data_IF_381398593514
#
_entry.id   IF_381398593514
#
_cell.length_a   1.000
_cell.length_b   1.000
_cell.length_c   1.000
_cell.angle_alpha   90.00
_cell.angle_beta   90.00
_cell.angle_gamma   90.00
#
_symmetry.space_group_name_H-M   'P 1'
#
loop_
_entity.id
_entity.type
_entity.pdbx_description
1 polymer ?
#
# COMPACT_ATOMS: atom_id res chain seq x y z
N UNK A 1 26.74 3.84 -20.99
CA UNK A 1 26.22 2.40 -21.56
C UNK A 1 24.93 2.06 -20.51
N UNK A 2 25.10 2.86 -19.18
CA UNK A 2 24.19 2.60 -18.24
C UNK A 2 23.46 3.36 -18.97
N UNK A 3 22.89 4.22 -19.48
CA UNK A 3 21.57 5.65 -19.61
C UNK A 3 21.43 5.18 -20.57
N UNK A 4 21.21 3.90 -21.86
CA UNK A 4 20.48 2.96 -22.84
C UNK A 4 19.64 2.06 -21.91
N UNK A 5 20.05 1.36 -20.70
CA UNK A 5 18.91 0.62 -19.62
C UNK A 5 18.25 0.99 -19.57
N UNK A 6 18.16 2.50 -18.83
CA UNK A 6 17.21 3.57 -17.84
C UNK A 6 16.25 3.66 -19.03
N UNK A 7 16.54 4.09 -20.02
CA UNK A 7 15.83 5.01 -21.39
C UNK A 7 14.93 3.77 -22.18
N UNK A 8 15.12 2.21 -22.16
CA UNK A 8 14.06 1.22 -22.63
C UNK A 8 13.32 0.94 -21.13
N UNK A 9 13.84 1.33 -20.29
CA UNK A 9 12.47 0.36 -19.07
C UNK A 9 11.62 1.33 -18.62
N UNK A 10 10.84 0.67 -18.52
CA UNK A 10 8.81 1.02 -18.65
C UNK A 10 8.69 0.69 -17.31
N UNK A 11 8.05 1.25 -16.64
CA UNK A 11 7.94 0.37 -15.30
C UNK A 11 6.30 0.92 -15.37
N UNK A 12 5.56 -0.37 -15.08
CA UNK A 12 3.95 -0.30 -14.70
C UNK A 12 3.35 0.28 -13.24
N UNK A 13 2.85 1.62 -13.10
CA UNK A 13 2.11 2.07 -11.82
C UNK A 13 1.98 0.99 -10.93
N UNK A 14 1.19 0.15 -11.12
CA UNK A 14 1.23 -1.01 -10.64
C UNK A 14 2.44 -1.68 -9.52
N UNK A 15 3.45 -1.37 -9.46
CA UNK A 15 4.67 -1.92 -9.16
C UNK A 15 4.39 -0.62 -7.57
N UNK A 16 3.40 -0.18 -7.35
CA UNK A 16 3.24 0.66 -6.52
C UNK A 16 2.20 0.58 -4.70
N UNK A 17 1.60 -1.14 -6.01
CA UNK A 17 1.04 -1.43 -5.00
C UNK A 17 1.33 -2.94 -4.25
N UNK A 18 2.73 -2.89 -4.91
CA UNK A 18 3.55 -4.40 -4.02
C UNK A 18 3.60 -3.86 -2.57
N UNK A 19 4.36 -2.76 -2.42
CA UNK A 19 4.42 -2.59 -0.41
C UNK A 19 3.10 -2.45 -0.12
N UNK A 20 1.98 -1.95 -0.60
CA UNK A 20 0.65 -2.11 -0.13
C UNK A 20 0.17 -3.22 -0.04
N UNK A 21 0.23 -4.09 -1.01
CA UNK A 21 -0.07 -5.55 -0.74
C UNK A 21 0.51 -5.92 0.01
N UNK A 22 2.08 -6.15 0.92
CA UNK A 22 2.90 -6.82 1.32
C UNK A 22 2.51 -6.18 2.89
N UNK A 23 1.44 -5.02 3.12
CA UNK A 23 1.34 -4.34 4.20
C UNK A 23 0.06 -5.00 4.41
N UNK A 24 -0.98 -5.33 3.90
CA UNK A 24 -2.25 -5.90 3.96
C UNK A 24 -1.80 -6.96 4.22
N UNK A 25 -0.87 -7.88 3.91
CA UNK A 25 -0.68 -9.47 3.79
C UNK A 25 -0.42 -9.51 6.13
N UNK A 26 0.35 -8.93 6.08
CA UNK A 26 0.93 -8.56 7.65
C UNK A 26 -0.21 -8.32 7.99
N UNK A 27 -0.45 -7.51 7.93
CA UNK A 27 -2.16 -6.48 8.88
C UNK A 27 -3.32 -7.84 8.70
N UNK A 28 -3.33 -8.50 8.12
CA UNK A 28 -4.35 -9.49 7.97
C UNK A 28 -3.72 -10.42 8.86
N UNK A 29 -2.27 -11.30 8.78
CA UNK A 29 -2.12 -12.12 9.87
C UNK A 29 -1.66 -11.45 11.07
N UNK A 30 -1.69 -10.66 11.16
CA UNK A 30 -1.52 -10.24 12.66
C UNK A 30 -3.20 -10.07 13.59
N UNK A 31 -3.56 -9.50 12.65
CA UNK A 31 -5.08 -9.45 13.24
C UNK A 31 -5.95 -10.59 13.22
N UNK A 32 -5.49 -11.80 12.47
CA UNK A 32 -6.33 -13.24 12.68
C UNK A 32 -5.44 -13.80 13.80
N UNK A 33 -4.24 -13.55 14.23
CA UNK A 33 -3.38 -13.97 15.66
C UNK A 33 -4.19 -13.20 16.55
N UNK A 34 -4.11 -11.78 17.03
CA UNK A 34 -4.77 -11.10 17.88
C UNK A 34 -6.16 -11.64 18.18
N UNK A 35 -7.08 -11.24 16.70
CA UNK A 35 -8.26 -12.16 17.03
C UNK A 35 -8.50 -13.69 17.96
N UNK A 36 -7.29 -14.93 16.98
CA UNK A 36 -7.64 -16.29 17.82
C UNK A 36 -6.71 -15.89 18.99
N UNK A 37 -6.08 -14.87 19.62
CA UNK A 37 -5.41 -15.32 20.18
C UNK A 37 -6.35 -14.35 21.81
N UNK A 38 -7.51 -13.77 21.06
CA UNK A 38 -8.07 -12.89 22.26
C UNK A 38 -9.02 -14.32 22.52
N UNK A 39 -10.34 -14.51 21.48
CA UNK A 39 -10.90 -15.56 21.75
C UNK A 39 -10.71 -16.88 21.86
N UNK A 40 -9.26 -17.23 22.45
CA UNK A 40 -8.77 -18.39 23.44
C UNK A 40 -8.45 -17.97 24.24
N UNK A 41 -7.63 -17.05 24.58
CA UNK A 41 -6.81 -16.93 25.60
C UNK A 41 -7.85 -15.02 26.56
N UNK A 42 -8.34 -14.61 25.81
CA UNK A 42 -8.66 -13.53 26.31
C UNK A 42 -10.15 -13.11 27.05
N UNK A 43 -10.24 -14.15 28.20
CA UNK A 43 -11.30 -14.32 28.98
C UNK A 43 -11.83 -13.29 30.36
N UNK A 44 -10.52 -12.52 30.68
CA UNK A 44 -11.01 -11.29 31.41
C UNK A 44 -10.46 -9.65 30.60
N UNK A 45 -10.64 -9.97 28.99
CA UNK A 45 -10.07 -8.10 28.62
C UNK A 45 -10.95 -7.87 27.25
N UNK A 46 -12.16 -7.57 28.02
CA UNK A 46 -13.28 -7.31 27.24
C UNK A 46 -13.43 -6.12 26.60
N UNK A 47 -12.71 -4.74 27.23
CA UNK A 47 -11.67 -3.60 26.63
C UNK A 47 -11.09 -3.79 25.18
N UNK A 48 -9.86 -4.74 25.23
CA UNK A 48 -9.28 -5.48 24.40
C UNK A 48 -9.85 -5.49 23.24
N UNK A 49 -11.27 -6.80 23.12
CA UNK A 49 -12.03 -7.15 22.12
C UNK A 49 -12.45 -5.81 21.42
N UNK A 50 -13.01 -4.78 22.02
CA UNK A 50 -13.63 -3.40 21.73
C UNK A 50 -12.11 -3.01 20.96
N UNK A 51 -10.99 -2.44 21.17
CA UNK A 51 -10.21 -1.75 20.95
C UNK A 51 -9.59 -3.08 19.53
N UNK A 52 -9.47 -4.18 19.61
CA UNK A 52 -9.12 -4.98 18.42
C UNK A 52 -10.14 -4.90 17.32
N UNK A 53 -11.76 -4.98 17.63
CA UNK A 53 -12.65 -5.16 17.18
C UNK A 53 -12.49 -3.90 16.06
N UNK A 54 -12.53 -2.21 16.64
CA UNK A 54 -12.40 -0.69 16.07
C UNK A 54 -11.34 -0.86 15.50
N UNK A 55 -10.22 -0.99 15.60
CA UNK A 55 -8.52 -0.93 15.16
C UNK A 55 -9.02 -1.83 13.43
N UNK A 56 -9.53 -3.49 13.67
CA UNK A 56 -9.79 -3.83 11.98
C UNK A 56 -11.18 -3.63 11.11
N UNK A 57 -11.97 -2.84 11.85
CA UNK A 57 -13.10 -2.24 11.16
C UNK A 57 -12.56 -0.63 10.46
N UNK A 58 -12.18 -0.06 11.36
CA UNK A 58 -11.36 0.72 10.98
C UNK A 58 -10.31 0.63 9.83
N UNK A 59 -9.54 0.11 9.96
CA UNK A 59 -8.47 -0.27 8.98
C UNK A 59 -9.55 -0.92 7.60
N UNK A 60 -9.91 -1.61 7.70
CA UNK A 60 -10.86 -2.37 6.82
C UNK A 60 -11.94 -1.12 5.85
N UNK A 61 -12.39 -0.08 6.77
CA UNK A 61 -13.34 1.28 6.05
C UNK A 61 -12.27 2.14 5.76
N UNK A 62 -11.38 2.63 5.78
CA UNK A 62 -10.44 3.51 5.18
C UNK A 62 -9.58 2.31 4.12
N UNK A 63 -9.58 1.32 3.77
CA UNK A 63 -8.96 0.62 2.56
C UNK A 63 -9.76 1.03 1.93
N UNK A 64 -11.26 0.26 1.84
CA UNK A 64 -12.33 0.56 1.26
C UNK A 64 -12.86 1.90 0.57
N UNK A 65 -12.22 2.69 1.54
CA UNK A 65 -12.49 4.30 1.08
C UNK A 65 -11.32 4.31 -0.11
N UNK A 66 -9.93 4.38 0.00
CA UNK A 66 -8.73 4.59 -1.07
C UNK A 66 -9.32 3.38 -1.94
N UNK A 67 -9.73 2.19 -1.91
CA UNK A 67 -9.43 1.37 -2.93
C UNK A 67 -10.85 2.42 -4.02
N UNK A 68 -11.81 2.70 -3.24
CA UNK A 68 -13.19 3.39 -4.40
C UNK A 68 -12.23 4.90 -4.72
N UNK A 69 -11.68 5.49 -4.07
CA UNK A 69 -11.11 7.13 -4.22
C UNK A 69 -9.88 6.70 -5.70
N UNK A 70 -9.38 5.30 -6.04
CA UNK A 70 -8.15 5.08 -6.87
C UNK A 70 -8.83 4.17 -8.02
N UNK A 71 -10.28 3.90 -7.83
CA UNK A 71 -11.04 2.98 -9.17
C UNK A 71 -10.73 3.45 -10.53
N UNK A 72 -10.51 5.03 -10.35
CA UNK A 72 -10.36 5.74 -12.01
C UNK A 72 -8.71 5.63 -12.16
N UNK A 73 -8.07 5.23 -11.29
CA UNK A 73 -6.46 5.36 -11.84
C UNK A 73 -6.31 4.24 -12.84
N UNK A 74 -5.47 4.52 -13.90
CA UNK A 74 -4.92 3.37 -14.70
C UNK A 74 -3.71 3.02 -14.08
N UNK A 75 -4.10 1.78 -13.12
CA UNK A 75 -2.72 0.94 -12.42
C UNK A 75 -1.66 0.58 -13.58
N UNK A 76 -2.39 0.22 -14.99
CA UNK A 76 -1.68 -0.53 -15.86
C UNK A 76 -0.88 0.53 -16.71
N UNK A 77 -1.23 1.81 -16.43
CA UNK A 77 0.01 2.92 -17.30
C UNK A 77 1.16 2.75 -16.72
N UNK A 78 1.94 2.82 -17.96
CA UNK A 78 3.66 2.53 -18.04
C UNK A 78 4.37 3.63 -18.12
N UNK A 79 4.90 4.20 -16.93
CA UNK A 79 5.98 5.22 -17.34
C UNK A 79 7.08 5.13 -17.03
N UNK A 80 7.97 5.62 -18.52
CA UNK A 80 9.54 5.76 -18.91
C UNK A 80 10.09 6.43 -17.66
N UNK A 81 11.26 5.50 -16.98
CA UNK A 81 12.30 6.34 -15.67
C UNK A 81 12.67 7.19 -16.67
N UNK A 82 13.11 7.83 -17.69
CA UNK A 82 13.67 8.59 -18.61
C UNK A 82 12.95 10.00 -17.78
N UNK A 83 11.81 9.73 -18.53
CA UNK A 83 10.58 11.44 -18.71
C UNK A 83 10.54 11.45 -17.19
N UNK A 84 10.25 10.62 -16.25
CA UNK A 84 10.80 10.69 -14.48
C UNK A 84 11.62 11.39 -14.03
N UNK A 85 13.02 10.87 -14.55
CA UNK A 85 13.88 11.76 -13.96
C UNK A 85 14.74 12.84 -14.62
N UNK A 86 14.43 13.00 -16.12
CA UNK A 86 14.63 14.59 -16.39
C UNK A 86 13.35 15.95 -16.27
N UNK A 87 11.81 15.12 -15.68
CA UNK A 87 11.11 16.12 -15.37
C UNK A 87 10.89 16.38 -13.84
N UNK A 88 12.10 15.60 -12.88
CA UNK A 88 12.23 15.61 -11.48
C UNK A 88 13.30 16.34 -11.58
N UNK A 89 14.34 16.46 -12.10
CA UNK A 89 15.45 17.34 -12.58
C UNK A 89 15.70 19.22 -12.89
N UNK A 90 14.36 18.80 -13.67
CA UNK A 90 13.82 20.39 -14.11
C UNK A 90 13.32 20.95 -13.16
N UNK A 91 11.99 20.44 -12.33
CA UNK A 91 11.81 20.83 -11.38
C UNK A 91 12.41 21.51 -10.33
N UNK A 92 13.73 20.77 -9.38
CA UNK A 92 14.75 21.35 -8.78
C UNK A 92 15.79 22.04 -8.64
N UNK A 93 16.40 21.76 -10.20
CA UNK A 93 17.42 22.68 -10.86
C UNK A 93 16.63 23.08 -12.14
N UNK A 94 15.89 24.11 -11.62
CA UNK A 94 15.48 24.76 -12.82
C UNK A 94 16.74 25.68 -13.81
N UNK A 95 17.24 24.86 -14.77
CA UNK A 95 18.39 25.94 -15.45
C UNK A 95 17.80 26.17 -17.24
#
# INVERSE_FOLDING_TARGET
>A
MDLEIFSSLSLSVSWLLLPLGIFFFVFVLYSLFNLYHLFRFGVYNFGLYIISTIYILGTVFLVSLAIFITLDIDWTASISLKNFFEDYSQTILPI
#
